data_IF_839306976220
#
_entry.id   IF_839306976220
#
_cell.length_a   1.000
_cell.length_b   1.000
_cell.length_c   1.000
_cell.angle_alpha   90.00
_cell.angle_beta   90.00
_cell.angle_gamma   90.00
#
_symmetry.space_group_name_H-M   'P 1'
#
loop_
_entity.id
_entity.type
_entity.pdbx_description
1 polymer ?
#
# COMPACT_ATOMS: atom_id res chain seq x y z
N UNK A 1 -26.38 -0.05 -29.76
CA UNK A 1 -25.82 0.17 -28.74
C UNK A 1 -25.42 1.47 -27.98
N UNK A 2 -25.91 1.72 -26.66
CA UNK A 2 -25.83 3.03 -26.32
C UNK A 2 -24.05 3.25 -25.76
N UNK A 3 -23.66 4.30 -26.30
CA UNK A 3 -22.27 4.62 -26.11
C UNK A 3 -21.87 4.96 -24.65
N UNK A 4 -21.33 4.35 -23.89
CA UNK A 4 -20.71 4.66 -22.65
C UNK A 4 -20.57 6.00 -22.46
N UNK A 5 -20.91 7.06 -21.51
CA UNK A 5 -20.40 8.37 -21.47
C UNK A 5 -19.24 8.72 -21.33
N UNK A 6 -18.13 9.52 -21.75
CA UNK A 6 -16.89 9.55 -21.54
C UNK A 6 -16.83 10.05 -20.44
N UNK A 7 -15.71 10.06 -19.71
CA UNK A 7 -15.41 10.49 -18.31
C UNK A 7 -15.65 12.47 -18.56
N UNK A 8 -15.36 12.91 -19.66
CA UNK A 8 -15.50 14.29 -19.53
C UNK A 8 -16.83 14.79 -19.87
N UNK A 9 -17.62 13.52 -20.29
CA UNK A 9 -19.34 13.93 -20.56
C UNK A 9 -19.94 13.70 -18.99
N UNK A 10 -19.02 12.87 -18.13
CA UNK A 10 -19.38 12.40 -16.73
C UNK A 10 -19.87 13.58 -15.87
N UNK A 11 -18.44 14.53 -16.08
CA UNK A 11 -18.04 15.74 -15.25
C UNK A 11 -18.60 16.95 -16.23
N UNK A 12 -19.67 16.93 -17.51
CA UNK A 12 -20.34 18.33 -18.14
C UNK A 12 -19.57 19.15 -18.91
N UNK A 13 -17.72 18.09 -19.34
CA UNK A 13 -16.98 18.87 -20.08
C UNK A 13 -16.54 18.36 -21.65
N UNK A 14 -16.29 19.21 -22.11
CA UNK A 14 -15.77 18.89 -23.42
C UNK A 14 -14.83 18.48 -23.30
N UNK A 15 -14.35 17.14 -24.16
CA UNK A 15 -13.43 16.34 -24.60
C UNK A 15 -11.55 17.16 -24.62
N UNK A 16 -11.16 16.65 -23.66
CA UNK A 16 -9.78 18.24 -23.96
C UNK A 16 -9.81 19.07 -22.85
N UNK A 17 -10.66 19.27 -21.93
CA UNK A 17 -11.07 20.25 -20.84
C UNK A 17 -9.19 20.48 -20.21
N UNK A 18 -8.69 21.16 -19.80
CA UNK A 18 -7.48 21.36 -18.97
C UNK A 18 -7.64 21.25 -17.72
N UNK A 19 -6.60 20.44 -16.81
CA UNK A 19 -6.56 20.31 -15.21
C UNK A 19 -7.60 20.78 -14.72
N UNK A 20 -7.32 22.29 -14.43
CA UNK A 20 -7.82 22.99 -13.77
C UNK A 20 -9.70 22.73 -13.53
N UNK A 21 -10.00 22.91 -14.96
CA UNK A 21 -11.42 22.93 -15.63
C UNK A 21 -11.87 21.43 -15.36
N UNK A 22 -11.62 20.64 -14.86
CA UNK A 22 -11.53 18.89 -14.48
C UNK A 22 -11.74 19.61 -13.05
N UNK A 23 -10.77 19.72 -12.35
CA UNK A 23 -10.93 19.59 -10.80
C UNK A 23 -12.12 20.71 -10.49
N UNK A 24 -11.99 22.00 -11.12
CA UNK A 24 -13.41 22.78 -10.97
C UNK A 24 -14.81 22.67 -10.98
N UNK A 25 -14.91 21.23 -11.80
CA UNK A 25 -16.01 20.81 -12.35
C UNK A 25 -16.56 19.68 -11.38
N UNK A 26 -15.22 18.78 -10.67
CA UNK A 26 -15.34 17.36 -9.84
C UNK A 26 -15.61 18.68 -8.60
N UNK A 27 -15.00 19.29 -8.06
CA UNK A 27 -15.29 20.13 -6.81
C UNK A 27 -16.61 20.36 -6.57
N UNK A 28 -17.63 21.28 -8.02
CA UNK A 28 -18.85 21.61 -8.21
C UNK A 28 -19.61 20.60 -8.33
N UNK A 29 -19.69 19.16 -8.62
CA UNK A 29 -20.47 18.42 -8.86
C UNK A 29 -20.50 17.43 -7.51
N UNK A 30 -19.56 17.34 -6.97
CA UNK A 30 -18.78 16.45 -5.31
C UNK A 30 -19.66 17.37 -4.14
N UNK A 31 -19.53 18.57 -4.36
CA UNK A 31 -20.42 19.60 -3.57
C UNK A 31 -22.20 19.43 -3.36
N UNK A 32 -22.35 19.07 -4.58
CA UNK A 32 -24.09 18.78 -5.04
C UNK A 32 -24.30 17.68 -4.75
N UNK A 33 -23.81 16.48 -4.92
CA UNK A 33 -24.13 15.10 -5.12
C UNK A 33 -23.81 14.18 -3.78
N UNK A 34 -22.63 15.01 -2.64
CA UNK A 34 -22.30 14.31 -1.50
C UNK A 34 -23.29 13.07 -0.70
N UNK A 35 -23.63 11.99 -0.26
CA UNK A 35 -23.82 11.27 -0.15
C UNK A 35 -24.48 11.95 1.80
N UNK A 36 -23.44 12.88 2.20
CA UNK A 36 -23.96 13.89 3.40
C UNK A 36 -24.79 14.62 2.96
N UNK A 37 -24.95 15.19 1.90
CA UNK A 37 -26.24 15.98 1.86
C UNK A 37 -27.20 15.39 1.82
N UNK A 38 -28.48 16.50 2.43
CA UNK A 38 -30.06 16.41 2.16
C UNK A 38 -29.95 16.25 0.59
N UNK A 39 -30.76 15.14 0.14
CA UNK A 39 -30.94 14.74 -1.48
C UNK A 39 -29.18 14.43 -2.04
N UNK A 40 -28.35 14.05 -1.38
CA UNK A 40 -27.41 13.23 -2.14
C UNK A 40 -27.39 12.03 -2.68
N UNK A 41 -26.80 12.08 -4.08
CA UNK A 41 -26.58 10.32 -4.35
C UNK A 41 -25.30 9.90 -4.60
N UNK A 42 -25.56 8.82 -3.72
CA UNK A 42 -24.31 8.04 -3.48
C UNK A 42 -23.90 7.07 -4.89
N UNK A 43 -24.73 7.12 -5.65
CA UNK A 43 -24.36 6.39 -7.08
C UNK A 43 -23.82 7.60 -8.11
N UNK A 44 -24.42 8.43 -8.17
CA UNK A 44 -23.73 9.70 -8.74
C UNK A 44 -22.80 9.75 -8.45
N UNK A 45 -22.03 10.77 -7.15
CA UNK A 45 -21.00 10.78 -6.42
C UNK A 45 -19.89 9.97 -6.90
N UNK A 46 -20.61 8.52 -6.60
CA UNK A 46 -19.11 6.88 -7.10
C UNK A 46 -19.24 6.98 -8.54
N UNK A 47 -19.96 7.78 -9.59
CA UNK A 47 -19.80 7.97 -10.79
C UNK A 47 -18.84 9.18 -11.50
N UNK A 48 -18.90 10.40 -10.95
CA UNK A 48 -18.15 11.72 -10.73
C UNK A 48 -16.66 11.30 -10.15
N UNK A 49 -16.85 10.54 -8.99
CA UNK A 49 -15.27 9.82 -8.60
C UNK A 49 -14.31 9.19 -9.85
N UNK A 50 -15.18 8.21 -10.24
CA UNK A 50 -14.75 7.84 -11.30
C UNK A 50 -14.22 8.43 -12.96
N UNK A 51 -14.98 9.27 -12.50
CA UNK A 51 -14.49 9.64 -14.15
C UNK A 51 -12.92 10.96 -13.75
N UNK A 52 -13.31 11.45 -12.59
CA UNK A 52 -12.26 12.46 -11.99
C UNK A 52 -10.74 11.30 -12.42
N UNK A 53 -10.71 10.39 -11.70
CA UNK A 53 -9.56 9.56 -11.58
C UNK A 53 -9.30 9.34 -12.71
N UNK A 54 -9.65 8.73 -13.86
CA UNK A 54 -9.60 8.60 -15.01
C UNK A 54 -8.98 9.62 -16.00
N UNK A 55 -9.27 10.73 -15.39
CA UNK A 55 -8.72 12.04 -15.86
C UNK A 55 -7.65 12.20 -15.87
N UNK A 56 -7.24 11.95 -14.30
CA UNK A 56 -5.99 12.93 -13.92
C UNK A 56 -5.21 11.54 -13.84
N UNK A 57 -5.40 10.19 -14.04
CA UNK A 57 -4.59 9.45 -14.49
C UNK A 57 -3.92 9.52 -15.87
N UNK A 58 -4.88 9.60 -16.92
CA UNK A 58 -4.24 10.08 -18.52
C UNK A 58 -3.33 11.45 -18.17
N UNK A 59 -3.75 12.30 -17.84
CA UNK A 59 -3.01 13.58 -17.54
C UNK A 59 -1.52 13.06 -16.84
N UNK A 60 -1.15 12.23 -15.96
CA UNK A 60 0.28 11.86 -15.43
C UNK A 60 0.37 10.79 -16.68
N UNK A 61 0.08 10.10 -17.29
CA UNK A 61 0.70 9.23 -18.10
C UNK A 61 1.05 10.12 -19.35
N UNK A 62 0.19 11.25 -19.60
CA UNK A 62 1.08 12.52 -20.88
C UNK A 62 2.22 13.00 -20.07
N UNK A 63 1.84 13.32 -19.08
CA UNK A 63 3.49 14.04 -18.56
C UNK A 63 4.41 13.21 -18.41
N UNK A 64 4.44 11.95 -18.30
CA UNK A 64 5.23 10.94 -18.32
C UNK A 64 5.97 10.75 -19.35
N UNK A 65 5.05 10.29 -20.75
CA UNK A 65 5.88 9.96 -22.24
C UNK A 65 5.93 11.97 -22.75
N UNK A 66 5.94 12.65 -21.88
CA UNK A 66 6.75 14.33 -22.83
C UNK A 66 8.00 14.67 -22.02
N UNK A 67 8.04 14.10 -21.03
CA UNK A 67 9.51 13.82 -20.42
C UNK A 67 10.44 12.80 -20.79
N UNK A 68 10.10 11.90 -20.84
CA UNK A 68 11.09 11.13 -21.57
C UNK A 68 11.98 11.55 -23.10
N UNK A 69 10.92 12.17 -23.99
CA UNK A 69 11.04 13.09 -25.18
C UNK A 69 12.43 13.79 -25.27
N UNK A 70 12.58 14.53 -23.61
CA UNK A 70 13.76 15.47 -23.20
C UNK A 70 14.70 15.07 -22.74
N UNK A 71 14.52 13.80 -22.25
CA UNK A 71 15.69 13.01 -21.73
C UNK A 71 16.63 12.35 -22.49
N UNK A 72 16.13 11.83 -23.35
CA UNK A 72 16.90 10.89 -24.47
C UNK A 72 17.40 11.79 -25.97
N UNK A 73 17.00 12.80 -26.01
CA UNK A 73 17.47 13.42 -27.43
C UNK A 73 18.44 14.41 -27.83
N UNK A 74 19.45 14.14 -26.45
CA UNK A 74 21.04 15.01 -26.58
C UNK A 74 22.26 14.22 -26.62
N UNK A 75 22.11 12.34 -26.24
CA UNK A 75 23.25 11.87 -26.64
C UNK A 75 23.23 10.36 -27.69
N UNK A 76 22.34 10.80 -28.49
CA UNK A 76 21.98 9.12 -29.36
C UNK A 76 23.77 8.89 -30.24
N UNK A 77 24.59 9.88 -30.32
CA UNK A 77 25.37 9.85 -31.37
C UNK A 77 26.71 9.04 -31.50
N UNK A 78 26.83 8.64 -29.76
CA UNK A 78 28.35 8.30 -29.77
C UNK A 78 28.60 6.84 -28.99
N UNK A 79 27.74 6.83 -28.95
CA UNK A 79 27.33 5.28 -27.87
C UNK A 79 26.85 4.13 -28.62
N UNK A 80 26.41 4.26 -30.20
CA UNK A 80 25.75 3.11 -30.72
C UNK A 80 27.20 2.38 -31.36
N UNK A 81 28.14 2.83 -31.82
CA UNK A 81 29.15 2.31 -32.10
C UNK A 81 30.02 1.82 -31.61
N UNK A 82 30.01 1.67 -29.83
CA UNK A 82 30.70 0.98 -28.94
C UNK A 82 30.13 -0.47 -28.86
N UNK A 83 28.72 -0.62 -28.64
CA UNK A 83 28.33 -1.38 -28.12
C UNK A 83 28.04 -3.32 -29.12
N UNK A 84 28.57 -2.46 -30.24
CA UNK A 84 28.35 -3.68 -31.32
C UNK A 84 29.50 -4.55 -31.49
N UNK A 85 31.19 -3.86 -30.50
CA UNK A 85 32.53 -4.67 -30.63
C UNK A 85 32.39 -5.38 -29.84
N UNK A 86 31.61 -5.41 -28.38
CA UNK A 86 31.69 -6.55 -27.54
C UNK A 86 30.77 -7.92 -27.45
N UNK A 87 30.11 -7.88 -28.75
CA UNK A 87 29.37 -9.43 -28.96
C UNK A 87 29.82 -9.87 -29.66
N UNK A 88 30.54 -9.58 -30.43
CA UNK A 88 31.76 -10.86 -31.25
C UNK A 88 32.69 -11.62 -30.40
N UNK A 89 33.18 -11.20 -29.36
CA UNK A 89 34.37 -12.12 -28.77
C UNK A 89 34.04 -12.90 -27.53
N UNK A 90 32.20 -13.16 -27.11
CA UNK A 90 31.65 -13.84 -26.10
C UNK A 90 31.11 -15.26 -26.79
N UNK A 91 30.83 -15.39 -27.96
CA UNK A 91 30.43 -16.63 -28.50
C UNK A 91 31.52 -17.50 -28.84
N UNK A 92 32.91 -17.25 -28.83
CA UNK A 92 33.38 -18.37 -28.83
C UNK A 92 34.18 -19.19 -27.82
N UNK A 93 33.66 -18.76 -26.36
CA UNK A 93 34.18 -19.11 -25.57
C UNK A 93 33.13 -20.28 -24.75
N UNK A 94 31.68 -20.39 -25.39
CA UNK A 94 31.31 -21.12 -25.07
C UNK A 94 31.17 -23.16 -25.86
N UNK A 95 31.69 -23.07 -27.32
CA UNK A 95 32.36 -24.08 -27.82
C UNK A 95 33.30 -25.03 -27.37
N UNK A 96 33.92 -24.17 -26.02
CA UNK A 96 35.14 -25.32 -26.01
C UNK A 96 34.72 -26.00 -24.15
N UNK A 97 33.79 -26.02 -23.86
CA UNK A 97 33.18 -26.92 -22.37
C UNK A 97 32.69 -27.67 -23.10
N UNK A 98 31.96 -28.36 -24.24
CA UNK A 98 30.76 -29.23 -24.41
C UNK A 98 31.62 -30.65 -24.73
N UNK A 99 33.02 -30.83 -24.77
CA UNK A 99 33.65 -32.08 -24.61
C UNK A 99 34.04 -32.26 -23.13
N UNK A 100 33.28 -33.29 -22.71
CA UNK A 100 33.67 -33.42 -20.86
C UNK A 100 33.23 -33.74 -19.81
N UNK A 101 31.55 -33.79 -19.89
CA UNK A 101 30.91 -34.26 -18.75
C UNK A 101 29.77 -34.85 -19.32
N UNK A 102 29.72 -36.21 -19.42
CA UNK A 102 28.53 -37.20 -19.41
C UNK A 102 28.63 -37.74 -17.81
N UNK A 103 27.30 -36.64 -16.88
CA UNK A 103 26.95 -36.98 -15.87
C UNK A 103 25.42 -36.80 -16.08
N UNK A 104 24.85 -37.90 -15.89
CA UNK A 104 22.97 -37.75 -15.46
C UNK A 104 22.93 -37.15 -14.45
N UNK A 105 22.27 -36.10 -14.62
CA UNK A 105 21.60 -35.56 -13.52
C UNK A 105 20.55 -35.04 -14.19
N UNK A 106 19.45 -36.00 -13.68
CA UNK A 106 17.80 -35.93 -13.81
C UNK A 106 17.36 -34.71 -13.12
N UNK A 107 17.06 -33.86 -13.94
CA UNK A 107 16.05 -32.71 -13.46
C UNK A 107 15.08 -32.87 -12.23
N UNK A 108 15.47 -32.98 -10.90
CA UNK A 108 14.25 -33.22 -9.60
C UNK A 108 13.75 -31.61 -10.12
N UNK A 109 12.81 -31.17 -10.18
CA UNK A 109 11.37 -30.32 -10.40
C UNK A 109 11.06 -30.17 -8.84
N UNK A 110 11.05 -29.42 -7.75
CA UNK A 110 10.14 -28.86 -6.53
C UNK A 110 9.39 -29.01 -7.31
N UNK A 111 8.14 -30.28 -7.27
CA UNK A 111 6.58 -30.01 -7.03
C UNK A 111 6.22 -29.83 -5.60
N UNK A 112 6.52 -28.81 -5.02
CA UNK A 112 5.87 -28.14 -4.33
C UNK A 112 4.13 -27.62 -4.25
N UNK A 113 3.20 -28.48 -4.27
CA UNK A 113 2.17 -27.84 -4.49
C UNK A 113 1.36 -27.19 -3.45
N UNK A 114 1.94 -26.14 -3.57
CA UNK A 114 1.16 -25.07 -3.22
C UNK A 114 -0.41 -25.44 -3.86
N UNK A 115 -1.07 -25.95 -2.50
CA UNK A 115 -2.67 -26.12 -2.58
C UNK A 115 -2.92 -24.55 -2.68
N UNK A 116 -3.36 -24.20 -3.31
CA UNK A 116 -4.32 -23.07 -3.87
C UNK A 116 -5.75 -23.17 -4.19
N UNK A 117 -6.17 -23.02 -2.47
CA UNK A 117 -7.54 -23.21 -1.81
C UNK A 117 -8.12 -22.03 -2.20
N UNK A 118 -8.66 -22.16 -3.30
CA UNK A 118 -9.41 -21.05 -4.22
C UNK A 118 -10.43 -20.64 -3.09
N UNK A 119 -9.81 -19.25 -1.83
CA UNK A 119 -10.63 -19.02 -0.93
C UNK A 119 -11.37 -17.48 -2.13
N UNK A 120 -13.16 -17.73 -2.00
CA UNK A 120 -13.76 -17.74 -2.53
C UNK A 120 -14.43 -15.87 -1.74
N UNK A 121 -13.49 -15.24 -1.31
CA UNK A 121 -14.01 -13.90 -0.78
C UNK A 121 -12.63 -13.16 -0.95
N UNK A 122 -13.42 -11.43 -0.52
CA UNK A 122 -11.90 -10.02 -1.22
C UNK A 122 -11.13 -10.62 -0.27
N UNK A 123 -10.13 -10.46 -1.02
CA UNK A 123 -8.92 -10.69 0.16
C UNK A 123 -8.49 -10.25 1.98
N UNK A 124 -9.17 -8.89 1.98
CA UNK A 124 -9.32 -8.14 3.50
C UNK A 124 -10.43 -9.19 3.94
N UNK A 125 -11.38 -9.97 3.46
CA UNK A 125 -12.34 -10.16 4.08
C UNK A 125 -11.60 -11.30 5.02
N UNK A 126 -10.63 -12.05 5.16
CA UNK A 126 -10.07 -13.37 5.17
C UNK A 126 -9.71 -12.99 6.41
N UNK A 127 -9.66 -14.10 7.88
CA UNK A 127 -8.62 -13.36 9.19
C UNK A 127 -7.63 -13.34 8.63
N UNK A 128 -7.57 -11.99 10.38
CA UNK A 128 -6.26 -11.78 10.91
C UNK A 128 -5.00 -12.73 11.51
N UNK A 129 -4.30 -13.19 11.09
CA UNK A 129 -3.39 -14.32 12.04
C UNK A 129 -2.92 -13.11 12.62
N UNK A 130 -3.34 -13.70 13.93
CA UNK A 130 -3.52 -12.35 15.49
C UNK A 130 -1.58 -12.91 15.66
N UNK A 131 -1.39 -14.29 15.97
CA UNK A 131 0.10 -14.63 16.22
C UNK A 131 1.38 -13.97 15.56
N UNK A 132 1.48 -13.66 14.02
CA UNK A 132 1.92 -13.14 13.05
C UNK A 132 2.35 -11.54 13.44
N UNK A 133 0.96 -11.26 14.06
CA UNK A 133 0.96 -9.50 14.14
C UNK A 133 1.26 -9.41 15.52
N UNK A 134 1.17 -10.61 16.47
CA UNK A 134 1.68 -10.03 17.89
C UNK A 134 2.90 -10.16 18.23
N UNK A 135 3.86 -10.81 17.21
CA UNK A 135 4.92 -11.68 17.01
C UNK A 135 5.81 -10.21 16.52
N UNK A 136 5.11 -9.10 15.45
CA UNK A 136 5.49 -8.09 15.13
C UNK A 136 4.92 -6.95 15.71
N UNK A 137 4.28 -7.07 16.51
CA UNK A 137 4.12 -5.38 17.29
C UNK A 137 5.25 -6.05 18.82
N UNK A 138 5.59 -6.79 18.97
CA UNK A 138 6.57 -7.07 20.21
C UNK A 138 8.00 -6.83 19.52
N UNK A 139 8.51 -7.31 18.23
CA UNK A 139 9.61 -6.82 17.36
C UNK A 139 9.71 -5.13 17.23
N UNK A 140 8.23 -4.34 17.03
CA UNK A 140 8.57 -2.91 16.46
C UNK A 140 8.90 -2.41 18.06
N UNK A 141 7.90 -2.71 19.00
CA UNK A 141 7.46 -2.14 20.54
C UNK A 141 9.45 -2.17 20.71
N UNK A 142 10.10 -2.99 20.90
CA UNK A 142 11.85 -3.12 21.07
C UNK A 142 12.33 -2.45 20.27
N UNK A 143 12.05 -2.07 19.32
CA UNK A 143 12.83 -1.19 18.07
C UNK A 143 12.61 0.30 18.65
N UNK A 144 11.62 0.22 18.88
CA UNK A 144 10.62 1.70 19.43
C UNK A 144 11.26 2.38 20.53
N UNK A 145 11.30 1.67 21.32
CA UNK A 145 12.30 2.08 22.67
C UNK A 145 13.74 2.08 22.31
N UNK A 146 14.39 1.43 21.77
CA UNK A 146 15.63 2.05 21.17
C UNK A 146 15.99 3.34 21.15
N UNK A 147 14.79 4.60 20.65
CA UNK A 147 15.35 5.75 20.31
C UNK A 147 16.01 5.68 18.85
N UNK A 148 16.00 4.93 17.92
CA UNK A 148 16.73 5.28 16.75
C UNK A 148 15.48 5.34 16.05
N UNK A 149 15.03 6.71 15.68
CA UNK A 149 14.05 6.60 14.95
C UNK A 149 14.43 6.59 12.98
N UNK A 150 15.76 6.63 12.53
CA UNK A 150 16.75 6.59 11.43
C UNK A 150 15.81 4.48 11.20
N UNK A 151 16.50 3.54 12.46
CA UNK A 151 15.93 2.42 11.85
C UNK A 151 14.86 2.46 12.24
N UNK A 152 14.05 2.69 12.94
CA UNK A 152 12.36 2.34 13.19
C UNK A 152 11.83 3.07 11.44
N UNK A 153 12.58 3.86 11.12
CA UNK A 153 11.90 4.33 9.67
C UNK A 153 12.07 3.62 8.36
N UNK A 154 13.35 3.13 8.50
CA UNK A 154 14.11 2.27 7.51
C UNK A 154 13.59 0.85 7.42
N UNK A 155 13.00 0.70 8.77
CA UNK A 155 12.59 -0.87 9.05
C UNK A 155 10.97 -0.83 8.37
N UNK A 156 10.01 0.32 8.52
CA UNK A 156 8.36 1.00 8.18
C UNK A 156 9.05 0.85 6.91
N UNK A 157 9.64 1.59 6.29
CA UNK A 157 10.06 1.76 4.75
C UNK A 157 10.74 0.50 4.11
N UNK A 158 11.04 -0.60 4.67
CA UNK A 158 11.53 -2.04 4.20
C UNK A 158 10.35 -3.01 4.20
N UNK A 159 9.32 -2.79 5.40
CA UNK A 159 8.46 -3.46 5.32
C UNK A 159 7.29 -3.55 3.69
N UNK A 160 7.42 -1.82 3.77
CA UNK A 160 6.25 -1.70 2.62
C UNK A 160 6.90 -1.43 1.10
N UNK A 161 8.20 -1.66 1.13
CA UNK A 161 9.11 -2.30 0.35
C UNK A 161 8.83 -3.87 -0.30
N UNK A 162 8.90 -4.69 0.37
CA UNK A 162 8.52 -5.91 0.50
C UNK A 162 7.23 -5.86 -0.19
N UNK A 163 5.89 -5.65 1.11
CA UNK A 163 4.56 -5.70 0.54
C UNK A 163 4.25 -5.09 -0.60
N UNK A 164 4.90 -3.93 -1.44
CA UNK A 164 4.74 -4.09 -2.97
C UNK A 164 5.23 -4.79 -3.53
N UNK A 165 6.60 -5.52 -3.55
CA UNK A 165 6.77 -6.90 -4.23
C UNK A 165 6.08 -7.35 -4.61
N UNK A 166 5.46 -8.39 -3.47
CA UNK A 166 4.77 -9.28 -2.92
C UNK A 166 3.60 -8.99 -1.98
N UNK A 167 2.71 -8.45 -3.07
CA UNK A 167 1.30 -8.19 -2.10
C UNK A 167 0.69 -9.73 -1.25
N UNK A 168 0.94 -9.72 -0.13
CA UNK A 168 0.04 -10.48 0.69
C UNK A 168 -0.52 -9.66 1.83
N UNK A 169 -1.68 -10.70 2.57
CA UNK A 169 -2.09 -9.98 3.72
C UNK A 169 -1.25 -10.12 4.98
N UNK A 170 -0.60 -11.45 4.79
CA UNK A 170 0.11 -10.97 6.23
C UNK A 170 1.09 -10.14 6.27
N UNK A 171 1.74 -9.83 5.32
CA UNK A 171 2.54 -8.89 4.78
C UNK A 171 1.62 -7.34 5.17
N UNK A 172 0.99 -7.30 5.17
CA UNK A 172 0.07 -5.97 4.98
C UNK A 172 0.14 -6.07 6.41
N UNK A 173 -0.62 -7.00 7.34
CA UNK A 173 -1.00 -6.67 8.35
C UNK A 173 0.04 -6.73 9.60
N UNK A 174 1.74 -6.89 9.08
CA UNK A 174 2.87 -7.00 10.13
C UNK A 174 3.47 -5.37 9.70
N UNK A 175 2.99 -4.87 8.36
CA UNK A 175 3.35 -3.62 8.47
C UNK A 175 2.36 -2.70 9.06
N UNK A 176 1.20 -2.90 9.15
CA UNK A 176 0.17 -2.30 10.04
C UNK A 176 0.52 -2.57 10.83
N UNK A 177 0.97 -3.24 11.90
CA UNK A 177 1.17 -3.56 13.23
C UNK A 177 2.15 -3.14 13.39
N UNK A 178 3.50 -3.13 12.28
CA UNK A 178 4.44 -2.32 13.00
C UNK A 178 4.73 -0.39 13.02
N UNK A 179 3.51 -0.15 12.02
CA UNK A 179 3.71 1.36 12.20
C UNK A 179 2.63 1.99 12.73
N UNK A 180 1.73 1.44 13.48
CA UNK A 180 0.71 1.20 14.96
C UNK A 180 1.49 1.48 16.13
N UNK A 181 2.32 0.74 16.18
CA UNK A 181 3.38 0.47 17.46
C UNK A 181 4.42 1.92 17.39
N UNK A 182 4.74 1.63 16.40
CA UNK A 182 5.68 3.39 15.80
C UNK A 182 4.72 4.34 16.45
N UNK A 183 3.36 4.32 16.12
CA UNK A 183 2.94 5.95 16.51
C UNK A 183 2.41 5.79 18.41
N UNK A 184 2.18 5.00 18.60
CA UNK A 184 1.81 4.62 20.37
C UNK A 184 2.97 4.27 21.42
N UNK A 185 4.12 3.95 20.71
CA UNK A 185 5.15 4.26 21.40
C UNK A 185 5.80 5.40 21.49
N UNK A 186 5.89 6.38 20.21
CA UNK A 186 6.71 7.90 20.28
C UNK A 186 5.46 8.26 21.30
N UNK A 187 6.40 8.66 22.02
CA UNK A 187 5.23 9.98 23.28
C UNK A 187 4.84 11.00 22.36
N UNK A 188 4.34 11.27 21.00
CA UNK A 188 4.68 12.80 20.37
C UNK A 188 3.08 13.12 20.42
N UNK A 189 3.02 14.63 20.67
CA UNK A 189 1.80 15.79 20.67
C UNK A 189 0.93 14.85 19.14
N UNK A 190 0.01 14.50 19.36
CA UNK A 190 -0.69 13.98 17.58
C UNK A 190 -1.27 14.94 17.11
N UNK A 191 -1.34 16.35 17.93
CA UNK A 191 -1.61 17.42 16.87
C UNK A 191 -0.49 18.41 16.53
N UNK A 192 0.82 17.83 16.79
CA UNK A 192 2.03 18.73 16.95
C UNK A 192 2.86 17.55 15.74
N UNK A 193 2.57 16.44 15.59
CA UNK A 193 3.90 15.57 14.99
C UNK A 193 3.30 15.94 13.57
N UNK A 194 4.54 16.33 13.16
CA UNK A 194 4.86 15.99 11.24
C UNK A 194 5.65 15.03 10.71
N UNK A 195 6.17 13.81 11.60
CA UNK A 195 7.15 12.72 11.37
C UNK A 195 6.42 11.71 10.76
N UNK A 196 7.42 10.65 10.26
CA UNK A 196 6.87 9.82 9.53
C UNK A 196 6.06 8.86 9.61
N UNK A 197 6.03 8.97 11.13
CA UNK A 197 4.91 8.01 11.83
C UNK A 197 3.88 9.21 12.53
N UNK A 198 3.73 10.28 12.11
CA UNK A 198 2.22 10.68 12.34
C UNK A 198 0.91 9.88 12.26
N UNK A 199 -0.34 10.49 13.00
CA UNK A 199 -1.58 9.64 12.58
C UNK A 199 -1.65 9.95 11.37
N UNK A 200 -2.09 10.61 10.87
CA UNK A 200 -2.49 10.82 9.30
C UNK A 200 -1.25 10.53 8.16
N UNK A 201 0.10 10.30 8.33
CA UNK A 201 0.97 9.58 7.47
C UNK A 201 1.09 8.43 7.63
N UNK A 202 0.96 7.77 8.21
CA UNK A 202 0.45 6.10 8.64
C UNK A 202 -0.76 5.87 8.26
N UNK A 203 -2.50 6.61 8.62
CA UNK A 203 -3.33 6.02 8.16
C UNK A 203 -2.94 5.74 6.07
N UNK A 204 -2.54 7.43 6.02
CA UNK A 204 -2.46 7.56 4.69
C UNK A 204 -1.75 7.10 3.39
N UNK A 205 -0.44 5.89 4.17
CA UNK A 205 0.32 5.26 3.84
C UNK A 205 -0.47 3.75 4.10
N UNK A 206 -1.41 3.76 5.03
CA UNK A 206 -1.80 2.13 5.20
C UNK A 206 -2.97 2.10 4.20
N UNK A 207 -3.30 2.83 4.19
CA UNK A 207 -4.60 3.29 2.82
C UNK A 207 -4.22 2.74 1.75
N UNK A 208 -2.76 3.35 1.28
CA UNK A 208 -2.65 3.06 -0.10
C UNK A 208 -1.96 1.37 -0.25
N UNK A 209 -1.11 1.40 1.04
CA UNK A 209 -0.54 -0.09 0.98
C UNK A 209 -2.20 -1.07 1.08
N UNK A 210 -2.93 -0.91 1.74
CA UNK A 210 -4.27 -1.69 1.61
C UNK A 210 -4.90 -1.87 0.11
N UNK A 211 -4.81 -0.83 -0.92
CA UNK A 211 -5.45 -0.41 -2.12
C UNK A 211 -4.43 -1.84 -3.15
N UNK A 212 -3.41 -2.22 -2.44
CA UNK A 212 -2.37 -3.07 -3.13
C UNK A 212 -3.27 -4.10 -3.22
N UNK A 213 -4.53 -4.91 -2.43
CA UNK A 213 -4.84 -6.06 -2.29
C UNK A 213 -6.41 -6.30 -2.38
N UNK A 214 -6.87 -4.60 -2.10
CA UNK A 214 -8.53 -4.62 -2.03
C UNK A 214 -8.63 -2.93 -2.92
N UNK A 215 -9.69 -3.42 -3.83
CA UNK A 215 -10.64 -1.78 -4.17
C UNK A 215 -11.37 -1.39 -3.05
N UNK A 216 -11.95 -2.48 -2.17
CA UNK A 216 -12.61 -1.91 -1.27
C UNK A 216 -12.36 -0.97 0.07
N UNK A 217 -12.81 0.17 -0.11
CA UNK A 217 -12.24 1.01 1.09
C UNK A 217 -12.62 0.50 2.64
N UNK A 218 -13.97 0.51 2.62
CA UNK A 218 -14.64 0.28 3.62
C UNK A 218 -13.95 -1.39 4.43
N UNK A 219 -13.33 -2.26 3.25
CA UNK A 219 -12.88 -3.54 4.46
C UNK A 219 -11.61 -3.52 4.46
N UNK A 220 -10.48 -2.47 3.81
CA UNK A 220 -9.34 -2.27 4.32
C UNK A 220 -9.59 -1.40 5.69
N UNK A 221 -10.27 -0.56 5.41
CA UNK A 221 -10.66 0.75 6.84
C UNK A 221 -10.68 -0.81 8.38
N UNK A 222 -12.15 -1.37 7.75
CA UNK A 222 -12.16 -1.98 8.89
C UNK A 222 -11.31 -3.19 9.50
N UNK A 223 -10.44 -3.35 8.53
CA UNK A 223 -8.84 -4.66 8.92
C UNK A 223 -7.97 -3.76 9.25
N UNK A 224 -7.79 -2.42 9.07
CA UNK A 224 -6.99 -1.88 9.90
C UNK A 224 -7.15 -1.41 11.47
N UNK A 225 -8.67 -1.21 11.39
CA UNK A 225 -9.41 -0.77 13.03
C UNK A 225 -8.94 -1.74 13.66
N UNK A 226 -9.23 -3.41 13.17
CA UNK A 226 -8.67 -4.54 14.18
C UNK A 226 -7.16 -4.79 13.96
N UNK A 227 -6.35 -4.16 13.69
CA UNK A 227 -5.15 -4.43 13.63
C UNK A 227 -4.76 -3.23 14.68
N UNK A 228 -5.37 -1.87 14.28
CA UNK A 228 -5.34 -0.74 15.11
C UNK A 228 -5.30 -1.65 16.61
N UNK A 229 -6.52 -2.18 16.87
CA UNK A 229 -7.40 -2.35 18.41
C UNK A 229 -6.47 -3.19 18.87
N UNK A 230 -5.97 -4.27 18.07
CA UNK A 230 -5.39 -5.62 18.76
C UNK A 230 -3.84 -4.63 19.01
N UNK A 231 -2.99 -3.81 18.86
CA UNK A 231 -1.88 -3.36 18.78
C UNK A 231 -2.05 -2.22 20.00
N UNK A 232 -3.18 -1.52 20.08
CA UNK A 232 -3.32 -1.04 21.49
C UNK A 232 -3.56 -2.10 22.42
N UNK A 233 -4.28 -2.85 22.89
CA UNK A 233 -4.00 -3.70 23.35
C UNK A 233 -3.52 -4.60 24.16
N UNK A 234 -2.56 -4.62 23.13
CA UNK A 234 -0.75 -5.89 23.14
C UNK A 234 0.15 -4.44 23.77
N UNK A 235 -0.42 -2.64 23.70
CA UNK A 235 0.68 -2.10 24.44
C UNK A 235 -0.10 -1.70 25.87
N UNK A 236 -0.83 -2.04 25.63
CA UNK A 236 -1.42 -1.78 26.96
C UNK A 236 -0.47 -2.18 28.48
N UNK A 237 -0.51 -1.02 29.33
CA UNK A 237 0.05 -1.67 30.98
C UNK A 237 -0.87 -2.36 31.53
N UNK A 238 -0.13 -3.62 31.91
CA UNK A 238 -0.80 -4.72 32.51
C UNK A 238 -2.08 -3.84 33.65
N UNK A 239 -3.27 -5.05 33.99
CA UNK A 239 -3.98 -4.30 34.60
C UNK A 239 -3.60 -3.81 36.12
N UNK A 240 -3.39 -3.01 36.95
CA UNK A 240 -3.88 -3.10 38.31
C UNK A 240 -4.65 -3.66 38.90
N UNK A 241 -3.41 -4.56 40.03
CA UNK A 241 -4.68 -5.19 40.88
C UNK A 241 -5.78 -4.52 41.41
N UNK A 242 -7.16 -4.89 41.73
CA UNK A 242 -8.26 -4.15 41.88
C UNK A 242 -7.78 -3.65 43.37
N UNK A 243 -8.23 -2.81 44.14
CA UNK A 243 -8.22 -2.35 45.36
C UNK A 243 -8.78 -3.49 46.18
N UNK A 244 -8.22 -3.97 46.92
CA UNK A 244 -9.92 -4.84 47.92
C UNK A 244 -11.00 -4.20 48.28
N UNK A 245 -11.92 -4.51 47.73
CA UNK A 245 -13.59 -4.34 47.89
C UNK A 245 -13.41 -4.30 49.55
N UNK A 246 -13.29 -3.05 50.47
CA UNK A 246 -13.85 -3.36 51.76
C UNK A 246 -15.29 -3.60 51.79
N UNK A 247 -15.93 -4.28 52.51
CA UNK A 247 -16.52 -4.94 53.19
C UNK A 247 -17.66 -3.61 53.33
N UNK A 248 -18.67 -2.59 53.05
CA UNK A 248 -19.26 -1.67 53.68
C UNK A 248 -19.95 -2.93 55.12
N UNK A 249 -19.75 -2.70 56.20
CA UNK A 249 -20.79 -3.17 57.21
C UNK A 249 -22.04 -2.82 56.65
N UNK A 250 -22.97 -4.05 56.82
CA UNK A 250 -24.34 -3.63 56.57
C UNK A 250 -24.61 -2.80 57.77
N UNK A 251 -25.81 -1.82 58.09
CA UNK A 251 -26.14 -1.74 59.13
C UNK A 251 -27.34 -2.25 59.95
N UNK A 252 -27.34 -3.06 60.89
CA UNK A 252 -28.60 -3.40 61.33
C UNK A 252 -29.42 -3.26 61.61
#
# INVERSE_FOLDING_TARGET
MRAEPSAHAILGLEPGADRETVERAYKQLIKQHHPDREGGDSARAAQINRAYRELRAGAHKAHLELEDDQVFGSRRGLWTGLAIAAAAGSLALVAATALMSSADIAPVLPVGKSEAVARTGEPMDQPIVFPAVDEEIARAASMARGEDEIALTAASRDCHLRLRNEPSLEQFDRCAAFDYVATFVQDRDPLRDRGPFGELAVTSRLMRAGALLSSDYLAIDGRLDQLRLRTELALAPPAEPAPPVRAEAVPD
#
